data_IF_971927038147
#
_entry.id   IF_971927038147
#
_cell.length_a   1.000
_cell.length_b   1.000
_cell.length_c   1.000
_cell.angle_alpha   90.00
_cell.angle_beta   90.00
_cell.angle_gamma   90.00
#
_symmetry.space_group_name_H-M   'P 1'
#
loop_
_entity.id
_entity.type
_entity.pdbx_description
1 polymer ?
#
# COMPACT_ATOMS: atom_id res chain seq x y z
N UNK A 1 8.87 -15.56 7.42
CA UNK A 1 9.62 -14.20 7.28
C UNK A 1 9.08 -13.61 8.30
N UNK A 2 10.00 -13.41 9.21
CA UNK A 2 10.29 -12.55 10.45
C UNK A 2 9.44 -11.09 10.66
N UNK A 3 9.55 -10.33 9.71
CA UNK A 3 8.61 -8.84 9.69
C UNK A 3 7.50 -8.95 9.13
N UNK A 4 7.09 -10.77 8.40
CA UNK A 4 5.60 -10.76 7.99
C UNK A 4 4.82 -11.08 9.59
N UNK A 5 5.26 -12.16 10.25
CA UNK A 5 4.61 -12.68 11.40
C UNK A 5 4.51 -11.46 12.21
N UNK A 6 6.29 -10.41 12.25
CA UNK A 6 5.72 -9.47 13.00
C UNK A 6 4.79 -8.65 13.39
N UNK A 7 4.30 -8.06 11.52
CA UNK A 7 2.89 -7.74 11.01
C UNK A 7 2.15 -7.90 11.86
N UNK A 8 1.51 -9.39 11.90
CA UNK A 8 0.52 -9.74 12.98
C UNK A 8 0.40 -9.97 14.00
N UNK A 9 1.42 -10.00 14.39
CA UNK A 9 1.18 -9.60 16.08
C UNK A 9 0.87 -8.35 16.30
N UNK A 10 1.58 -7.01 15.44
CA UNK A 10 1.25 -5.60 15.83
C UNK A 10 -0.19 -5.42 15.63
N UNK A 11 -0.55 -5.38 14.57
CA UNK A 11 -1.47 -5.41 13.47
C UNK A 11 -2.78 -6.08 14.42
N UNK A 12 -4.21 -4.59 15.17
CA UNK A 12 -5.73 -5.28 16.09
C UNK A 12 -5.81 -6.42 14.90
N UNK A 13 -6.52 -7.43 15.97
CA UNK A 13 -7.43 -8.69 14.73
C UNK A 13 -8.60 -7.93 13.78
N UNK A 14 -8.80 -6.86 14.06
CA UNK A 14 -10.41 -6.47 13.78
C UNK A 14 -9.40 -5.74 12.16
N UNK A 15 -8.48 -5.51 11.88
CA UNK A 15 -7.67 -5.03 10.90
C UNK A 15 -7.21 -6.26 9.74
N UNK A 16 -6.90 -7.38 10.74
CA UNK A 16 -6.23 -8.45 10.45
C UNK A 16 -7.54 -9.39 9.08
N UNK A 17 -8.82 -9.08 9.50
CA UNK A 17 -9.97 -9.91 8.75
C UNK A 17 -10.50 -9.11 7.42
N UNK A 18 -9.68 -8.18 7.19
CA UNK A 18 -9.86 -7.07 6.15
C UNK A 18 -8.91 -7.97 5.01
N UNK A 19 -10.12 -7.80 3.40
CA UNK A 19 -9.48 -8.28 2.64
C UNK A 19 -7.97 -7.09 2.11
N UNK A 20 -8.25 -5.80 2.15
CA UNK A 20 -6.70 -5.08 2.32
C UNK A 20 -5.52 -5.57 2.92
N UNK A 21 -5.77 -6.33 4.45
CA UNK A 21 -4.79 -6.84 4.88
C UNK A 21 -3.79 -7.87 4.68
N UNK A 22 -4.69 -8.90 3.84
CA UNK A 22 -4.20 -10.32 2.98
C UNK A 22 -3.54 -9.65 1.93
N UNK A 23 -4.21 -8.03 1.14
CA UNK A 23 -3.22 -7.87 -0.41
C UNK A 23 -2.16 -7.13 0.65
N UNK A 24 -2.18 -6.60 1.62
CA UNK A 24 -1.16 -6.01 2.24
C UNK A 24 0.27 -6.85 2.57
N UNK A 25 -0.58 -8.02 3.34
CA UNK A 25 0.60 -9.20 3.38
C UNK A 25 1.33 -9.80 2.38
N UNK A 26 0.01 -9.95 1.05
CA UNK A 26 0.81 -10.36 -0.15
C UNK A 26 2.15 -9.50 -0.91
N UNK A 27 1.64 -8.22 -0.92
CA UNK A 27 2.80 -7.01 -1.07
C UNK A 27 4.06 -7.47 -0.22
N UNK A 28 3.94 -7.49 1.05
CA UNK A 28 4.99 -7.48 2.08
C UNK A 28 6.24 -8.96 1.55
N UNK A 29 4.94 -9.70 1.52
CA UNK A 29 5.84 -11.09 1.32
C UNK A 29 6.31 -11.33 -0.47
N UNK A 30 5.61 -10.47 -1.06
CA UNK A 30 6.47 -10.69 -2.56
C UNK A 30 7.71 -9.87 -2.37
N UNK A 31 7.77 -8.71 -2.18
CA UNK A 31 8.46 -7.46 -2.42
C UNK A 31 9.70 -8.08 -0.86
N UNK A 32 9.55 -8.34 -0.01
CA UNK A 32 10.09 -8.94 0.96
C UNK A 32 11.12 -8.10 1.53
N UNK A 33 10.21 -7.00 2.00
CA UNK A 33 10.81 -6.03 3.02
C UNK A 33 11.23 -6.60 4.08
N UNK A 34 12.31 -5.89 4.73
CA UNK A 34 13.03 -6.50 6.11
C UNK A 34 12.45 -5.40 6.97
N UNK A 35 12.22 -4.24 6.81
CA UNK A 35 11.49 -3.17 7.92
C UNK A 35 10.22 -2.37 7.63
N UNK A 36 9.44 -1.81 8.47
CA UNK A 36 8.81 -0.96 8.68
C UNK A 36 8.92 0.68 8.09
N UNK A 37 10.27 1.02 7.51
CA UNK A 37 10.88 1.91 6.96
C UNK A 37 10.91 1.45 5.63
N UNK A 38 11.78 0.33 5.41
CA UNK A 38 11.46 0.04 3.71
C UNK A 38 9.99 -0.17 3.49
N UNK A 39 9.25 -0.24 3.55
CA UNK A 39 7.89 -0.61 3.53
C UNK A 39 7.34 0.82 3.47
N UNK A 40 7.50 2.06 4.14
CA UNK A 40 6.85 2.70 4.04
C UNK A 40 7.71 4.26 3.14
N UNK A 41 8.60 3.62 2.83
CA UNK A 41 9.52 4.33 1.68
C UNK A 41 8.92 4.07 0.10
N UNK A 42 8.52 2.63 0.28
CA UNK A 42 8.01 1.91 -1.06
C UNK A 42 6.43 2.46 -1.54
N UNK A 43 5.82 2.50 0.05
CA UNK A 43 4.00 2.99 -0.18
C UNK A 43 4.17 4.31 -0.52
N UNK A 44 5.60 5.37 -0.14
CA UNK A 44 5.46 6.62 -0.06
C UNK A 44 5.65 7.08 -1.98
N UNK A 45 6.93 6.24 -2.49
CA UNK A 45 7.36 6.48 -3.63
C UNK A 45 6.17 5.81 -5.13
N UNK A 46 5.10 4.65 -4.53
CA UNK A 46 4.27 3.98 -5.26
C UNK A 46 3.26 5.28 -5.28
N UNK A 47 2.97 5.73 -4.17
CA UNK A 47 1.60 6.81 -4.08
C UNK A 47 2.28 8.04 -4.40
N UNK A 48 3.39 8.70 -4.52
CA UNK A 48 4.03 9.66 -5.36
C UNK A 48 4.02 9.72 -6.79
N UNK A 49 4.26 8.26 -7.09
CA UNK A 49 4.00 8.02 -8.66
C UNK A 49 2.93 7.83 -9.28
N UNK A 50 1.70 6.85 -8.80
CA UNK A 50 0.54 7.34 -8.96
C UNK A 50 -0.03 8.65 -9.19
N UNK A 51 0.06 9.24 -8.46
CA UNK A 51 -0.27 10.60 -8.34
C UNK A 51 0.53 11.57 -9.49
N UNK A 52 1.92 11.68 -9.52
CA UNK A 52 2.66 12.03 -10.87
C UNK A 52 1.83 11.82 -11.87
N UNK A 53 1.71 10.29 -11.97
CA UNK A 53 0.95 9.71 -13.35
C UNK A 53 -0.33 10.27 -13.82
N UNK A 54 -1.15 10.48 -12.75
CA UNK A 54 -2.69 11.16 -12.63
C UNK A 54 -2.76 12.51 -12.77
N UNK A 55 -2.03 13.15 -12.42
CA UNK A 55 -1.92 14.77 -12.64
C UNK A 55 -1.16 14.91 -13.92
N UNK A 56 0.07 14.28 -14.76
CA UNK A 56 -0.38 14.63 -16.33
C UNK A 56 -1.04 14.07 -16.46
N UNK A 57 -1.49 12.90 -16.69
CA UNK A 57 -2.74 12.40 -17.12
C UNK A 57 -3.97 13.16 -17.16
N UNK A 58 -4.29 13.90 -16.28
CA UNK A 58 -5.76 14.57 -16.24
C UNK A 58 -6.71 14.68 -17.48
N UNK A 59 -6.01 14.92 -18.06
CA UNK A 59 -7.19 15.58 -19.72
C UNK A 59 -6.73 14.31 -21.05
N UNK A 60 -6.17 13.24 -20.39
CA UNK A 60 -5.96 12.33 -22.03
C UNK A 60 -7.06 11.89 -21.81
N UNK A 61 -7.72 11.38 -22.47
CA UNK A 61 -8.95 10.13 -22.92
C UNK A 61 -8.15 9.38 -23.41
N UNK A 62 -6.98 8.87 -23.54
CA UNK A 62 -6.43 7.37 -23.37
C UNK A 62 -5.99 7.05 -22.02
N UNK A 63 -6.37 6.50 -21.26
CA UNK A 63 -5.76 5.81 -19.94
C UNK A 63 -7.28 5.61 -18.62
N UNK A 64 -8.22 5.76 -19.06
CA UNK A 64 -9.01 4.98 -18.14
C UNK A 64 -8.95 3.95 -17.34
N UNK A 65 -8.47 3.08 -17.74
CA UNK A 65 -7.92 1.68 -17.20
C UNK A 65 -6.71 2.06 -16.01
N UNK A 66 -6.41 2.60 -16.68
CA UNK A 66 -4.69 2.87 -16.02
C UNK A 66 -5.17 4.04 -14.89
N UNK A 67 -5.87 5.36 -15.06
CA UNK A 67 -6.26 5.82 -14.26
C UNK A 67 -7.32 5.22 -13.27
N UNK A 68 -8.40 4.65 -13.01
CA UNK A 68 -9.18 3.75 -11.98
C UNK A 68 -7.93 2.86 -11.23
N UNK A 69 -6.96 2.14 -11.97
CA UNK A 69 -5.69 1.16 -11.78
C UNK A 69 -5.33 2.58 -10.14
N UNK A 70 -4.48 3.45 -10.90
CA UNK A 70 -3.96 4.14 -10.00
C UNK A 70 -4.70 5.16 -8.77
N UNK A 71 -5.67 5.05 -8.71
CA UNK A 71 -6.69 5.89 -7.96
C UNK A 71 -6.83 4.46 -6.94
N UNK A 72 -7.07 3.57 -6.97
CA UNK A 72 -7.66 2.05 -6.26
C UNK A 72 -6.38 1.91 -5.38
N UNK A 73 -5.25 1.81 -5.99
CA UNK A 73 -3.51 1.50 -5.61
C UNK A 73 -3.53 2.71 -4.22
N UNK A 74 -4.16 4.10 -4.85
CA UNK A 74 -3.61 5.33 -3.76
C UNK A 74 -4.49 5.15 -3.19
N UNK A 75 -5.81 5.01 -3.23
CA UNK A 75 -6.59 4.75 -2.06
C UNK A 75 -6.62 3.55 -0.65
N UNK A 76 -5.76 2.53 -1.59
CA UNK A 76 -5.44 1.05 -1.11
C UNK A 76 -4.38 1.67 -0.25
N UNK A 77 -3.10 1.66 -0.50
CA UNK A 77 -1.69 2.42 0.00
C UNK A 77 -2.33 3.50 1.03
N UNK A 78 -2.59 4.57 0.57
CA UNK A 78 -3.07 5.56 2.20
C UNK A 78 -4.00 4.83 3.12
N UNK A 79 -4.88 3.75 3.06
CA UNK A 79 -5.76 2.98 4.13
C UNK A 79 -4.44 2.24 4.77
N UNK A 80 -3.49 1.64 3.96
CA UNK A 80 -2.65 0.79 4.88
C UNK A 80 -1.82 2.29 5.73
N UNK A 81 -1.24 3.09 4.97
CA UNK A 81 -0.52 4.22 5.53
C UNK A 81 -1.04 4.55 7.00
N UNK A 82 -2.82 4.60 6.61
CA UNK A 82 -3.16 5.28 7.78
C UNK A 82 -3.78 5.01 8.57
N UNK A 83 -3.96 3.13 8.70
CA UNK A 83 -4.65 2.35 9.17
C UNK A 83 -3.54 1.11 9.73
N UNK A 84 -2.64 0.65 8.98
CA UNK A 84 -1.68 -0.21 9.16
C UNK A 84 -0.62 0.00 9.51
N UNK A 85 0.26 0.80 9.14
CA UNK A 85 1.39 1.88 9.61
C UNK A 85 1.70 1.75 10.84
N UNK A 86 0.80 2.61 11.22
CA UNK A 86 0.85 3.29 12.74
C UNK A 86 1.46 2.01 13.82
N UNK A 87 0.38 0.85 13.74
CA UNK A 87 0.84 -0.34 14.66
C UNK A 87 2.26 -0.98 14.28
N UNK A 88 3.56 -0.68 13.60
CA UNK A 88 4.49 -1.21 12.54
C UNK A 88 5.82 -0.24 12.70
N UNK A 89 5.35 0.84 13.58
CA UNK A 89 6.26 2.08 14.12
C UNK A 89 7.05 1.66 15.29
#
# INVERSE_FOLDING_TARGET
MPFKDDIKRKVPLRYQNTPEFTTFLAIVAKRNFANSRALRMFLDIEMATCQAWLNANKNTSSGNRQRSRCAKHLAFFRTVKEKLLPYLV
#
